data_IF_069105089288
#
_entry.id   IF_069105089288
#
_cell.length_a   1.000
_cell.length_b   1.000
_cell.length_c   1.000
_cell.angle_alpha   90.00
_cell.angle_beta   90.00
_cell.angle_gamma   90.00
#
_symmetry.space_group_name_H-M   'P 1'
#
loop_
_entity.id
_entity.type
_entity.pdbx_description
1 polymer ?
#
# COMPACT_ATOMS: atom_id res chain seq x y z
N UNK A 1 -35.29 60.49 -25.36
CA UNK A 1 -34.90 61.02 -23.75
C UNK A 1 -35.84 60.83 -22.81
N UNK A 2 -35.71 60.49 -21.86
CA UNK A 2 -36.56 59.59 -20.43
C UNK A 2 -36.78 58.76 -20.21
N UNK A 3 -35.87 57.73 -19.51
CA UNK A 3 -36.08 56.56 -19.07
C UNK A 3 -36.59 56.65 -17.40
N UNK A 4 -38.02 55.89 -17.03
CA UNK A 4 -38.66 56.01 -16.17
C UNK A 4 -37.91 55.21 -15.07
N UNK A 5 -37.91 55.17 -14.04
CA UNK A 5 -37.28 54.04 -12.54
C UNK A 5 -37.89 53.42 -12.20
N UNK A 6 -38.84 52.70 -12.51
CA UNK A 6 -39.53 51.97 -11.47
C UNK A 6 -38.99 51.53 -9.64
N UNK A 7 -39.11 51.98 -9.16
CA UNK A 7 -38.59 50.94 -7.50
C UNK A 7 -39.66 50.16 -7.13
N UNK A 8 -39.60 49.19 -6.98
CA UNK A 8 -39.81 48.03 -6.13
C UNK A 8 -39.43 47.73 -4.76
N UNK A 9 -40.29 47.46 -4.02
CA UNK A 9 -39.77 47.49 -2.53
C UNK A 9 -40.38 46.01 -2.20
N UNK A 10 -39.32 45.56 -1.81
CA UNK A 10 -39.23 44.38 -1.04
C UNK A 10 -39.56 44.08 0.22
N UNK A 11 -40.98 43.65 0.62
CA UNK A 11 -41.18 43.41 2.11
C UNK A 11 -40.24 42.16 2.37
N UNK A 12 -39.50 42.30 3.61
CA UNK A 12 -38.57 41.13 4.15
C UNK A 12 -39.28 40.68 4.78
N UNK A 13 -39.70 39.42 4.30
CA UNK A 13 -40.18 38.72 5.48
C UNK A 13 -39.40 38.32 6.67
N UNK A 14 -39.45 38.96 8.24
CA UNK A 14 -39.21 38.20 9.28
C UNK A 14 -39.65 36.60 9.66
N UNK A 15 -38.85 35.63 9.96
CA UNK A 15 -39.43 34.05 10.74
C UNK A 15 -39.75 34.71 11.67
N UNK A 16 -40.55 34.38 12.26
CA UNK A 16 -41.42 34.16 13.51
C UNK A 16 -40.62 33.32 14.19
N UNK A 17 -39.43 33.66 15.34
CA UNK A 17 -39.06 33.03 16.18
C UNK A 17 -39.95 31.88 17.06
N UNK A 18 -39.85 30.89 16.98
CA UNK A 18 -40.88 30.48 18.20
C UNK A 18 -40.81 30.56 19.47
N UNK A 19 -41.34 30.59 20.74
CA UNK A 19 -41.12 30.73 21.72
C UNK A 19 -40.65 29.99 22.47
N UNK A 20 -40.37 28.86 22.66
CA UNK A 20 -39.38 27.79 22.53
C UNK A 20 -38.10 27.69 22.44
N UNK A 21 -38.01 28.89 21.57
CA UNK A 21 -36.12 28.71 21.95
C UNK A 21 -35.66 29.78 22.58
N UNK A 22 -36.52 30.56 22.81
CA UNK A 22 -35.79 31.47 23.20
C UNK A 22 -35.39 31.18 25.32
N UNK A 23 -36.11 30.51 25.61
CA UNK A 23 -35.95 29.75 27.21
C UNK A 23 -34.95 28.99 27.04
N UNK A 24 -34.13 28.11 25.84
CA UNK A 24 -32.95 27.54 26.14
C UNK A 24 -31.97 28.16 25.93
N UNK A 25 -32.24 29.19 25.20
CA UNK A 25 -30.85 30.21 25.03
C UNK A 25 -30.45 31.15 26.59
N UNK A 26 -31.90 31.47 27.05
CA UNK A 26 -31.37 32.10 28.42
C UNK A 26 -30.87 31.15 29.85
N UNK A 27 -31.50 29.53 29.48
CA UNK A 27 -30.41 28.64 30.33
C UNK A 27 -28.98 28.32 30.35
N UNK A 28 -28.78 28.40 28.89
CA UNK A 28 -27.52 27.96 29.18
C UNK A 28 -26.28 29.09 29.02
N UNK A 29 -27.27 30.41 29.07
CA UNK A 29 -26.31 32.19 30.12
C UNK A 29 -26.32 32.01 31.03
N UNK A 30 -27.04 31.20 31.53
CA UNK A 30 -26.69 31.21 33.40
C UNK A 30 -25.86 30.16 33.55
N UNK A 31 -25.89 29.10 33.14
CA UNK A 31 -25.39 28.02 33.24
C UNK A 31 -23.43 28.68 32.70
N UNK A 32 -23.26 29.62 32.03
CA UNK A 32 -22.31 30.00 31.79
C UNK A 32 -21.32 30.76 32.21
N UNK A 33 -22.26 31.64 33.33
CA UNK A 33 -21.69 32.92 34.70
C UNK A 33 -21.62 31.96 35.94
N UNK A 34 -21.87 30.84 35.64
CA UNK A 34 -21.39 30.15 37.35
C UNK A 34 -19.66 29.31 36.44
N UNK A 35 -19.71 28.65 35.76
CA UNK A 35 -18.55 28.68 35.38
C UNK A 35 -17.50 29.28 35.55
N UNK A 36 -17.87 30.63 34.84
CA UNK A 36 -16.41 32.13 35.08
C UNK A 36 -16.12 32.53 36.48
N UNK A 37 -17.07 31.97 37.50
CA UNK A 37 -17.39 32.55 38.98
C UNK A 37 -15.94 31.03 39.63
N UNK A 38 -16.46 30.19 38.91
CA UNK A 38 -15.48 29.16 39.99
C UNK A 38 -14.15 29.30 39.23
N UNK A 39 -13.38 29.67 38.23
CA UNK A 39 -12.37 29.35 37.62
C UNK A 39 -11.41 30.54 38.33
N UNK A 40 -11.99 31.96 38.81
CA UNK A 40 -11.50 32.56 39.44
C UNK A 40 -10.90 32.65 40.81
N UNK A 41 -11.98 31.50 41.36
CA UNK A 41 -10.90 31.50 42.54
C UNK A 41 -10.14 30.39 42.70
N UNK A 42 -10.07 29.92 41.91
CA UNK A 42 -8.80 28.63 41.63
C UNK A 42 -7.41 29.08 41.46
N UNK A 43 -7.72 29.99 40.55
CA UNK A 43 -6.44 31.13 39.95
C UNK A 43 -5.78 31.81 41.02
N UNK A 44 -6.59 32.50 41.96
CA UNK A 44 -6.22 33.03 43.52
C UNK A 44 -5.74 32.21 44.54
N UNK A 45 -6.04 30.54 44.92
CA UNK A 45 -5.38 30.30 45.66
C UNK A 45 -4.31 29.34 45.02
N UNK A 46 -4.07 29.12 43.31
CA UNK A 46 -2.50 28.63 43.36
C UNK A 46 -1.92 30.00 43.17
N UNK A 47 -1.66 31.46 43.36
CA UNK A 47 -1.13 32.74 43.42
C UNK A 47 -0.25 32.62 44.78
N UNK A 48 -1.20 32.59 45.72
CA UNK A 48 -0.50 31.99 47.42
C UNK A 48 0.52 31.23 47.73
N UNK A 49 0.47 29.69 47.18
CA UNK A 49 1.24 28.84 47.62
C UNK A 49 2.73 29.18 46.59
N UNK A 50 2.93 29.92 45.50
CA UNK A 50 3.66 30.50 44.58
C UNK A 50 4.59 31.38 45.71
N UNK A 51 4.28 32.14 46.74
CA UNK A 51 5.04 32.82 46.99
C UNK A 51 5.50 32.90 48.50
N UNK A 52 5.65 31.23 49.00
CA UNK A 52 5.96 31.01 50.26
C UNK A 52 7.53 29.87 50.06
N UNK A 53 8.01 29.44 49.30
CA UNK A 53 9.39 29.24 49.35
C UNK A 53 10.70 29.47 48.74
N UNK A 54 10.68 30.46 48.96
CA UNK A 54 12.01 31.21 48.44
C UNK A 54 12.55 32.12 49.85
N UNK A 55 13.31 31.19 50.99
CA UNK A 55 14.16 31.36 51.79
C UNK A 55 14.80 30.43 51.80
N UNK A 56 16.05 30.95 51.65
CA UNK A 56 17.71 31.05 51.67
C UNK A 56 18.11 29.38 51.96
N UNK A 57 19.66 29.36 51.59
CA UNK A 57 20.14 28.44 51.69
C UNK A 57 21.16 28.02 53.14
N UNK A 58 20.92 26.89 53.18
CA UNK A 58 21.56 25.87 53.84
C UNK A 58 22.00 24.50 53.76
N UNK A 59 23.65 24.87 53.08
CA UNK A 59 24.16 23.84 52.18
C UNK A 59 24.59 22.29 53.26
N UNK A 60 24.55 21.60 52.85
CA UNK A 60 25.32 20.71 51.69
C UNK A 60 25.07 19.34 51.68
N UNK A 61 24.97 19.21 49.98
CA UNK A 61 25.89 17.30 49.93
C UNK A 61 24.47 17.50 48.05
N UNK A 62 25.57 17.43 47.11
CA UNK A 62 25.42 16.99 45.72
C UNK A 62 25.14 15.11 45.81
N UNK A 63 24.03 14.82 45.57
CA UNK A 63 24.06 13.50 45.07
C UNK A 63 23.39 13.73 43.96
N UNK A 64 24.03 13.51 42.74
CA UNK A 64 23.22 13.81 41.70
C UNK A 64 22.50 12.12 41.17
N UNK A 65 21.11 12.64 41.71
CA UNK A 65 20.56 11.44 40.57
C UNK A 65 19.63 12.23 39.30
N UNK A 66 20.68 11.89 38.75
CA UNK A 66 20.08 11.67 37.04
C UNK A 66 19.19 11.04 36.77
N UNK A 67 18.31 11.15 36.90
CA UNK A 67 16.87 10.79 36.36
C UNK A 67 17.29 10.46 34.69
N UNK A 68 18.09 9.42 34.39
CA UNK A 68 17.92 8.91 32.83
C UNK A 68 16.58 8.91 32.54
N UNK A 69 16.27 9.50 31.59
CA UNK A 69 14.92 9.66 30.63
C UNK A 69 15.97 8.35 29.55
N UNK A 70 15.57 7.34 30.26
CA UNK A 70 15.98 5.95 29.15
C UNK A 70 14.80 5.72 28.10
N UNK A 71 15.68 6.60 26.88
CA UNK A 71 15.15 6.61 25.36
C UNK A 71 15.07 4.88 25.03
N UNK A 72 14.14 3.96 25.43
CA UNK A 72 14.31 2.62 24.58
C UNK A 72 14.45 2.60 23.11
N UNK A 73 16.24 2.53 22.70
CA UNK A 73 16.34 2.76 21.54
C UNK A 73 15.32 1.29 21.05
N UNK A 74 13.94 1.55 19.96
CA UNK A 74 13.60 0.26 19.58
C UNK A 74 14.34 -0.26 18.38
N UNK A 75 15.57 -1.30 18.83
CA UNK A 75 15.65 -2.20 17.72
C UNK A 75 14.92 -2.51 16.43
N UNK A 76 14.94 -1.70 15.26
CA UNK A 76 14.63 -2.07 14.17
C UNK A 76 14.46 -3.27 13.77
N UNK A 77 13.42 -3.77 13.40
CA UNK A 77 13.04 -5.29 13.50
C UNK A 77 12.92 -5.47 11.62
N UNK A 78 14.13 -6.32 11.35
CA UNK A 78 13.59 -7.09 9.88
C UNK A 78 12.58 -8.08 10.23
N UNK A 79 12.03 -8.25 8.62
CA UNK A 79 11.64 -9.65 8.36
C UNK A 79 12.22 -10.59 8.29
N UNK A 80 12.02 -11.58 8.79
CA UNK A 80 12.16 -13.30 8.70
C UNK A 80 11.78 -13.92 7.90
N UNK A 81 11.93 -14.61 6.60
CA UNK A 81 11.20 -15.53 5.88
C UNK A 81 11.95 -17.06 6.11
N UNK A 82 11.28 -18.25 5.54
CA UNK A 82 11.79 -19.35 5.27
C UNK A 82 12.77 -19.57 4.30
N UNK A 83 13.37 -19.68 3.83
CA UNK A 83 13.74 -20.18 2.19
C UNK A 83 14.50 -21.29 2.40
N UNK A 84 14.06 -22.52 1.52
CA UNK A 84 14.17 -23.95 1.67
C UNK A 84 14.74 -24.41 3.18
N UNK A 85 13.47 -24.27 3.74
CA UNK A 85 13.29 -24.19 5.08
C UNK A 85 14.67 -23.98 6.61
N UNK A 86 15.30 -22.46 5.83
CA UNK A 86 16.22 -21.92 6.76
C UNK A 86 15.60 -20.39 6.53
N UNK A 87 15.60 -20.49 7.72
CA UNK A 87 15.35 -18.76 8.56
C UNK A 87 16.23 -17.76 8.04
N UNK A 88 16.03 -16.92 7.30
CA UNK A 88 17.18 -15.66 6.39
C UNK A 88 15.86 -14.60 6.95
N UNK A 89 16.69 -13.38 7.35
CA UNK A 89 16.81 -12.00 8.39
C UNK A 89 16.35 -11.37 6.82
N UNK A 90 15.66 -10.57 6.54
CA UNK A 90 15.88 -9.21 5.43
C UNK A 90 16.05 -8.27 5.69
N UNK A 91 17.70 -7.86 5.80
CA UNK A 91 17.66 -6.86 6.28
C UNK A 91 17.14 -5.73 5.69
N UNK A 92 16.85 -5.49 4.57
CA UNK A 92 16.06 -4.55 3.93
C UNK A 92 14.48 -4.61 3.48
N UNK A 93 13.81 -5.45 4.72
CA UNK A 93 12.10 -5.29 4.60
C UNK A 93 12.47 -5.19 6.13
N UNK A 94 12.28 -3.70 7.09
CA UNK A 94 11.88 -3.77 7.89
C UNK A 94 10.45 -4.26 8.26
N UNK A 95 10.08 -4.38 9.55
CA UNK A 95 8.70 -4.90 9.57
C UNK A 95 7.58 -4.04 9.85
N UNK A 96 7.69 -2.79 9.63
CA UNK A 96 6.58 -1.61 9.28
C UNK A 96 6.68 -1.00 8.14
N UNK A 97 7.71 -1.64 7.40
CA UNK A 97 7.20 -1.14 5.92
C UNK A 97 5.52 -1.51 5.29
N UNK A 98 5.55 -0.88 4.01
CA UNK A 98 3.50 -1.47 3.89
C UNK A 98 3.84 -2.55 3.00
N UNK A 99 5.22 -3.06 2.67
CA UNK A 99 4.96 -4.30 1.73
C UNK A 99 5.82 -5.63 2.58
N UNK A 100 6.26 -5.32 3.57
CA UNK A 100 6.68 -6.53 4.72
C UNK A 100 5.74 -7.17 4.55
N UNK A 101 4.09 -6.78 5.21
CA UNK A 101 3.20 -8.15 5.20
C UNK A 101 3.34 -9.06 3.91
N UNK A 102 3.32 -8.41 2.13
CA UNK A 102 2.74 -9.31 1.46
C UNK A 102 4.20 -9.41 1.11
N UNK A 103 5.54 -9.36 0.99
CA UNK A 103 6.91 -10.04 1.20
C UNK A 103 6.68 -11.53 1.96
N UNK A 104 6.33 -11.40 3.06
CA UNK A 104 6.31 -12.53 4.14
C UNK A 104 4.99 -13.22 3.56
N UNK A 105 4.07 -13.10 3.15
CA UNK A 105 3.05 -14.11 2.29
C UNK A 105 3.47 -14.31 0.80
N UNK A 106 4.39 -13.53 -0.02
CA UNK A 106 4.72 -14.24 -1.47
C UNK A 106 6.11 -15.38 -0.84
N UNK A 107 6.54 -15.27 0.10
CA UNK A 107 7.70 -15.85 0.85
C UNK A 107 7.10 -17.82 1.24
N UNK A 108 5.97 -17.01 2.16
CA UNK A 108 5.42 -18.26 2.12
C UNK A 108 4.39 -19.25 1.58
N UNK A 109 4.11 -18.20 0.20
CA UNK A 109 3.82 -19.31 -1.34
C UNK A 109 5.16 -19.59 -1.94
N UNK A 110 6.59 -19.69 -1.39
CA UNK A 110 7.58 -19.45 -2.16
C UNK A 110 7.58 -19.08 -3.24
N UNK A 111 7.00 -18.08 -3.68
CA UNK A 111 6.91 -17.20 -4.96
C UNK A 111 8.99 -16.41 -4.92
N UNK A 112 9.02 -16.20 -3.91
CA UNK A 112 10.14 -15.18 -3.71
C UNK A 112 10.75 -15.24 -2.35
N UNK A 113 12.19 -15.52 -2.73
CA UNK A 113 13.27 -15.68 -1.26
C UNK A 113 14.71 -14.45 -1.65
N UNK A 114 14.48 -13.69 -1.78
CA UNK A 114 15.83 -12.63 -1.71
C UNK A 114 16.41 -12.99 -3.21
N UNK A 115 17.87 -12.12 -2.76
CA UNK A 115 18.97 -12.60 -3.48
C UNK A 115 19.83 -13.49 -3.08
N UNK A 116 20.28 -14.34 -3.76
CA UNK A 116 21.47 -15.56 -3.85
C UNK A 116 22.58 -14.97 -4.32
N UNK A 117 23.71 -15.34 -3.23
CA UNK A 117 25.07 -15.37 -4.29
C UNK A 117 25.22 -16.64 -5.01
N UNK A 118 26.45 -16.64 -5.75
CA UNK A 118 26.37 -17.80 -6.90
C UNK A 118 26.60 -19.16 -6.88
N UNK A 119 26.60 -19.71 -5.31
CA UNK A 119 26.25 -21.16 -4.62
C UNK A 119 25.23 -21.10 -4.53
N UNK A 120 24.08 -20.17 -4.60
CA UNK A 120 22.52 -19.85 -4.35
C UNK A 120 22.41 -20.40 -2.72
N UNK A 121 23.44 -19.36 -1.85
CA UNK A 121 23.05 -18.80 -0.41
C UNK A 121 22.14 -17.63 -0.34
N UNK A 122 21.00 -17.59 0.21
CA UNK A 122 20.35 -16.00 0.57
C UNK A 122 21.73 -15.49 1.14
N UNK A 123 21.43 -13.81 0.62
CA UNK A 123 22.34 -12.89 0.97
C UNK A 123 21.65 -12.15 1.79
N UNK A 124 20.11 -12.14 2.29
CA UNK A 124 19.53 -11.27 3.08
C UNK A 124 19.01 -10.24 2.68
N UNK A 125 19.34 -10.02 1.52
CA UNK A 125 18.74 -8.89 0.38
C UNK A 125 17.84 -9.59 -0.28
N UNK A 126 16.23 -8.28 -0.44
CA UNK A 126 15.40 -8.28 -0.99
C UNK A 126 15.41 -7.78 -2.06
N UNK A 127 15.95 -6.68 -2.09
CA UNK A 127 15.97 -5.52 -3.39
C UNK A 127 13.90 -4.67 -3.20
N UNK A 128 13.62 -4.31 -2.60
CA UNK A 128 11.88 -3.93 -2.82
C UNK A 128 12.15 -3.05 -3.75
N UNK A 129 12.87 -2.18 -3.93
CA UNK A 129 12.65 -1.32 -5.40
C UNK A 129 13.07 -1.40 -6.98
N UNK A 130 13.73 -3.07 -6.99
CA UNK A 130 14.36 -3.40 -8.15
C UNK A 130 13.07 -3.69 -8.75
N UNK A 131 13.26 -3.55 -10.34
CA UNK A 131 12.09 -4.24 -10.65
C UNK A 131 12.43 -5.50 -11.31
N UNK A 132 11.15 -6.37 -11.40
CA UNK A 132 10.90 -7.53 -11.36
C UNK A 132 11.09 -7.84 -13.10
N UNK A 133 11.77 -8.99 -13.45
CA UNK A 133 12.10 -9.13 -14.98
C UNK A 133 11.02 -9.95 -15.14
N UNK A 134 10.78 -10.42 -16.56
CA UNK A 134 9.48 -11.21 -17.43
C UNK A 134 10.69 -12.70 -16.99
N UNK A 135 11.47 -13.36 -16.71
CA UNK A 135 11.94 -14.52 -16.42
C UNK A 135 11.28 -14.38 -14.52
N UNK A 136 11.79 -13.69 -13.76
CA UNK A 136 10.92 -13.88 -12.78
C UNK A 136 9.45 -13.97 -12.51
N UNK A 137 8.60 -13.02 -12.84
CA UNK A 137 7.92 -13.28 -13.27
C UNK A 137 6.90 -14.78 -13.52
N UNK A 138 7.43 -15.10 -14.61
CA UNK A 138 7.29 -16.49 -15.38
C UNK A 138 7.29 -17.69 -13.94
N UNK A 139 8.24 -17.74 -13.16
CA UNK A 139 8.88 -18.40 -12.11
C UNK A 139 7.67 -17.54 -11.11
N UNK A 140 7.12 -16.78 -10.47
CA UNK A 140 6.48 -16.41 -9.67
C UNK A 140 4.82 -16.88 -9.96
N UNK A 141 4.65 -16.74 -11.37
CA UNK A 141 3.18 -17.14 -12.01
C UNK A 141 3.04 -18.44 -11.78
N UNK A 142 3.94 -19.58 -12.29
CA UNK A 142 3.91 -21.02 -12.67
C UNK A 142 4.04 -21.35 -11.37
N UNK A 143 4.75 -21.04 -10.14
CA UNK A 143 5.01 -21.37 -9.22
C UNK A 143 3.26 -21.22 -8.31
N UNK A 144 2.50 -19.55 -8.58
CA UNK A 144 1.35 -19.64 -7.37
C UNK A 144 0.31 -20.38 -8.47
N UNK A 145 0.66 -20.67 -9.85
CA UNK A 145 -0.64 -21.67 -10.25
C UNK A 145 -0.41 -22.95 -9.95
N UNK A 146 -0.10 -23.37 -8.94
CA UNK A 146 0.63 -24.90 -8.37
C UNK A 146 1.06 -25.92 -10.27
N UNK A 147 2.09 -24.94 -10.94
CA UNK A 147 2.13 -26.39 -11.84
C UNK A 147 3.33 -27.04 -11.75
N UNK A 148 3.46 -28.17 -11.98
CA UNK A 148 4.67 -29.18 -12.09
C UNK A 148 6.04 -28.91 -13.61
N UNK A 149 6.49 -28.25 -12.79
CA UNK A 149 7.68 -27.65 -14.25
C UNK A 149 8.31 -28.84 -14.96
N UNK A 150 7.86 -30.01 -14.58
CA UNK A 150 8.60 -31.04 -15.05
C UNK A 150 7.48 -31.39 -16.03
N UNK A 151 5.92 -31.04 -16.14
CA UNK A 151 5.17 -32.01 -16.96
C UNK A 151 4.98 -30.66 -18.11
N UNK A 152 5.45 -29.85 -18.78
CA UNK A 152 4.95 -29.01 -19.71
C UNK A 152 5.99 -29.57 -21.05
N UNK A 153 6.59 -30.32 -21.15
CA UNK A 153 7.21 -31.19 -21.85
C UNK A 153 8.53 -30.13 -22.55
N UNK A 154 9.39 -30.50 -23.51
CA UNK A 154 10.35 -29.53 -23.38
C UNK A 154 10.73 -28.87 -25.09
N UNK A 155 9.61 -28.94 -25.49
CA UNK A 155 9.23 -27.71 -26.90
C UNK A 155 9.56 -26.30 -26.30
N UNK A 156 10.21 -25.31 -26.54
CA UNK A 156 10.72 -23.90 -25.91
C UNK A 156 10.64 -22.95 -27.90
N UNK A 157 10.31 -22.09 -27.16
CA UNK A 157 10.15 -21.43 -28.19
C UNK A 157 10.90 -19.75 -28.34
N UNK A 158 10.69 -19.52 -26.92
CA UNK A 158 11.71 -18.19 -26.40
C UNK A 158 13.01 -18.79 -26.10
N UNK A 159 13.78 -18.71 -27.43
CA UNK A 159 14.97 -18.53 -27.29
C UNK A 159 15.98 -17.79 -25.97
N UNK A 160 15.73 -17.00 -25.97
CA UNK A 160 16.23 -16.09 -24.35
C UNK A 160 16.31 -16.24 -23.53
N UNK A 161 15.36 -18.02 -22.98
CA UNK A 161 15.74 -18.16 -21.93
C UNK A 161 16.17 -19.62 -22.11
N UNK A 162 17.38 -20.18 -23.06
CA UNK A 162 17.62 -21.24 -23.51
C UNK A 162 18.58 -21.35 -22.11
N UNK A 163 18.96 -22.47 -21.93
CA UNK A 163 20.20 -22.84 -20.69
C UNK A 163 20.13 -21.81 -19.25
N UNK A 164 18.80 -21.24 -19.26
CA UNK A 164 18.44 -20.15 -18.11
C UNK A 164 17.90 -21.14 -17.23
N UNK A 165 18.09 -20.37 -15.66
CA UNK A 165 17.27 -21.04 -14.47
C UNK A 165 15.68 -20.77 -14.54
N UNK A 166 15.54 -20.20 -15.42
CA UNK A 166 13.92 -19.78 -15.60
C UNK A 166 13.60 -20.45 -16.68
N UNK A 167 13.99 -21.39 -17.35
CA UNK A 167 13.81 -21.78 -18.66
C UNK A 167 12.74 -22.90 -18.54
N UNK A 168 12.75 -23.46 -17.75
CA UNK A 168 11.49 -24.34 -17.14
C UNK A 168 10.16 -23.74 -16.93
N UNK A 169 9.99 -22.83 -16.14
CA UNK A 169 9.06 -21.55 -16.11
C UNK A 169 8.42 -21.19 -16.90
N UNK A 170 9.34 -20.47 -17.99
CA UNK A 170 8.84 -20.32 -19.24
C UNK A 170 8.34 -20.85 -20.42
N UNK A 171 9.17 -22.68 -20.56
CA UNK A 171 8.76 -23.80 -21.09
C UNK A 171 7.27 -23.69 -20.50
N UNK A 172 6.98 -23.87 -19.44
CA UNK A 172 5.27 -23.94 -18.99
C UNK A 172 4.40 -23.03 -18.90
N UNK A 173 4.98 -21.47 -19.14
CA UNK A 173 3.95 -20.74 -19.36
C UNK A 173 3.94 -20.14 -21.27
N UNK A 174 4.41 -20.94 -22.21
CA UNK A 174 4.36 -21.35 -23.10
C UNK A 174 3.42 -22.49 -23.41
N UNK A 175 3.34 -22.95 -22.70
CA UNK A 175 2.69 -24.78 -22.54
C UNK A 175 1.19 -24.41 -22.32
N UNK A 176 0.97 -23.43 -21.34
CA UNK A 176 -0.21 -23.15 -20.82
C UNK A 176 -1.10 -22.04 -21.84
N UNK A 177 -0.56 -21.41 -23.14
CA UNK A 177 -0.74 -20.49 -23.82
C UNK A 177 -0.87 -18.81 -22.84
N UNK A 178 0.26 -18.90 -22.10
CA UNK A 178 -0.31 -17.29 -21.42
C UNK A 178 0.55 -15.96 -22.06
N UNK A 179 -0.77 -14.70 -22.20
CA UNK A 179 -0.54 -14.51 -23.04
C UNK A 179 0.95 -13.52 -23.56
N UNK A 180 1.43 -13.45 -22.28
CA UNK A 180 2.66 -12.61 -22.50
C UNK A 180 4.08 -13.52 -22.96
N UNK A 181 3.67 -14.94 -23.05
CA UNK A 181 4.73 -15.75 -23.01
C UNK A 181 4.10 -16.77 -24.39
N UNK A 182 3.14 -16.91 -24.59
CA UNK A 182 2.86 -17.94 -25.85
C UNK A 182 3.34 -17.73 -27.45
N UNK A 183 4.04 -16.65 -27.59
CA UNK A 183 4.71 -15.97 -28.91
C UNK A 183 6.27 -16.32 -28.78
N UNK A 184 7.10 -16.84 -28.34
CA UNK A 184 8.49 -16.94 -27.62
C UNK A 184 8.88 -15.74 -28.23
N UNK A 185 8.19 -14.57 -28.25
CA UNK A 185 9.20 -13.04 -28.66
C UNK A 185 9.66 -12.17 -28.13
N UNK A 186 9.25 -11.93 -26.41
CA UNK A 186 9.80 -11.55 -25.37
C UNK A 186 10.66 -11.89 -24.58
N UNK A 187 11.85 -10.87 -24.50
CA UNK A 187 12.55 -10.83 -24.12
C UNK A 187 12.82 -11.19 -22.53
N UNK A 188 13.27 -11.86 -21.90
CA UNK A 188 12.81 -12.81 -20.56
C UNK A 188 13.79 -11.53 -19.84
N UNK A 189 14.61 -10.79 -20.09
CA UNK A 189 15.56 -10.18 -19.35
C UNK A 189 15.62 -9.04 -18.61
N UNK A 190 14.33 -8.50 -19.86
CA UNK A 190 13.92 -6.98 -19.88
C UNK A 190 12.66 -6.59 -18.14
N UNK A 191 12.65 -5.38 -17.68
CA UNK A 191 11.37 -5.39 -16.49
C UNK A 191 10.26 -5.68 -17.04
N UNK A 192 9.43 -6.45 -16.43
CA UNK A 192 8.09 -6.94 -16.44
C UNK A 192 7.30 -5.54 -16.39
N UNK A 193 6.12 -5.34 -17.12
CA UNK A 193 5.80 -4.07 -17.36
C UNK A 193 4.47 -4.59 -16.47
N UNK A 194 3.80 -3.30 -16.10
CA UNK A 194 2.32 -3.67 -14.86
C UNK A 194 1.34 -4.39 -15.91
N UNK A 195 1.03 -3.88 -16.85
CA UNK A 195 -0.07 -4.63 -17.78
C UNK A 195 1.05 -6.19 -18.29
N UNK A 196 1.49 -6.37 -18.32
CA UNK A 196 2.11 -7.92 -18.12
C UNK A 196 1.76 -8.27 -17.19
N UNK A 197 2.21 -8.48 -15.65
CA UNK A 197 2.40 -8.47 -14.61
C UNK A 197 1.02 -9.08 -14.18
N UNK A 198 -0.14 -8.07 -14.68
CA UNK A 198 -2.06 -7.97 -14.64
C UNK A 198 -2.05 -9.64 -15.24
N UNK A 199 -1.80 -9.75 -16.74
CA UNK A 199 -2.79 -10.44 -17.51
C UNK A 199 -2.15 -11.77 -16.86
N UNK A 200 -0.76 -12.09 -16.63
CA UNK A 200 -0.05 -12.93 -16.01
C UNK A 200 -0.41 -13.82 -14.57
N UNK A 201 -0.69 -12.41 -14.13
CA UNK A 201 -1.38 -13.09 -12.54
C UNK A 201 -2.95 -13.35 -12.68
N UNK A 202 -3.61 -12.89 -13.75
CA UNK A 202 -5.24 -13.43 -14.12
C UNK A 202 -5.20 -15.19 -14.51
N UNK A 203 -3.91 -15.14 -15.66
CA UNK A 203 -3.91 -16.04 -16.23
C UNK A 203 -3.56 -17.62 -14.86
N UNK A 204 -2.84 -17.06 -14.52
CA UNK A 204 -2.01 -17.80 -12.87
C UNK A 204 -3.47 -18.48 -12.04
N UNK A 205 -4.03 -17.51 -11.59
CA UNK A 205 -4.91 -18.02 -11.13
C UNK A 205 -6.26 -18.49 -11.73
N UNK A 206 -6.15 -19.13 -12.74
CA UNK A 206 -7.86 -18.96 -13.79
C UNK A 206 -8.60 -17.70 -13.63
N UNK A 207 -8.48 -16.58 -12.98
CA UNK A 207 -9.67 -15.77 -13.09
C UNK A 207 -10.01 -15.69 -14.09
N UNK A 208 -11.41 -15.28 -14.71
CA UNK A 208 -12.44 -15.12 -15.75
C UNK A 208 -12.08 -13.47 -15.84
N UNK A 209 -11.97 -12.89 -16.87
CA UNK A 209 -11.84 -11.79 -17.73
C UNK A 209 -13.19 -11.07 -17.89
N UNK A 210 -13.37 -9.84 -17.56
CA UNK A 210 -14.50 -8.90 -17.28
C UNK A 210 -14.32 -7.83 -18.39
N UNK A 211 -15.22 -7.99 -19.65
CA UNK A 211 -15.01 -6.35 -20.60
C UNK A 211 -14.09 -5.58 -19.97
N UNK A 212 -12.89 -4.58 -20.54
CA UNK A 212 -13.15 -3.55 -20.14
C UNK A 212 -14.18 -2.22 -20.42
N UNK A 213 -14.44 -1.66 -19.03
CA UNK A 213 -15.31 -0.84 -19.09
C UNK A 213 -14.80 0.53 -19.27
N UNK A 214 -13.56 0.91 -19.54
CA UNK A 214 -12.74 2.35 -19.85
C UNK A 214 -13.29 3.14 -18.79
N UNK A 215 -13.34 2.96 -17.78
CA UNK A 215 -14.28 4.32 -16.66
C UNK A 215 -13.27 4.27 -15.33
N UNK A 216 -12.60 3.17 -15.06
CA UNK A 216 -11.23 2.93 -14.19
C UNK A 216 -9.88 3.60 -14.22
N UNK A 217 -9.76 4.00 -15.28
CA UNK A 217 -8.26 4.43 -15.38
C UNK A 217 -8.54 5.56 -16.55
N UNK A 218 -7.58 6.07 -16.80
CA UNK A 218 -7.60 7.36 -17.62
C UNK A 218 -6.69 6.68 -18.91
N UNK A 219 -6.21 5.78 -18.25
CA UNK A 219 -5.22 5.67 -19.48
C UNK A 219 -5.17 4.02 -20.03
N UNK A 220 -6.41 3.51 -19.66
CA UNK A 220 -6.96 2.14 -19.70
C UNK A 220 -8.30 2.17 -20.33
N UNK A 221 -7.90 1.98 -21.71
CA UNK A 221 -9.15 1.26 -22.89
C UNK A 221 -9.52 0.27 -23.25
N UNK A 222 -10.79 0.00 -24.15
CA UNK A 222 -10.63 -1.14 -24.97
C UNK A 222 -9.26 -1.24 -26.16
N UNK A 223 -8.16 -0.55 -25.96
CA UNK A 223 -7.28 -0.87 -26.94
C UNK A 223 -5.59 -1.37 -26.43
N UNK A 224 -5.93 -0.71 -25.03
CA UNK A 224 -5.05 -0.70 -23.92
C UNK A 224 -4.52 -2.65 -24.41
N UNK A 225 -3.16 -2.81 -24.47
CA UNK A 225 -2.92 -3.89 -24.07
C UNK A 225 -3.50 -4.63 -22.67
N UNK A 226 -4.05 -5.84 -22.40
CA UNK A 226 -4.55 -6.43 -21.20
C UNK A 226 -5.56 -5.56 -20.60
N UNK A 227 -6.07 -4.77 -21.18
CA UNK A 227 -6.98 -3.78 -20.55
C UNK A 227 -7.90 -4.57 -19.48
N UNK A 228 -8.69 -4.84 -19.99
CA UNK A 228 -9.65 -6.67 -19.58
C UNK A 228 -8.94 -7.03 -17.83
N UNK A 229 -7.82 -7.69 -18.04
CA UNK A 229 -7.14 -7.88 -16.68
C UNK A 229 -6.74 -6.90 -15.65
N UNK A 230 -6.09 -5.67 -16.34
CA UNK A 230 -6.06 -4.62 -15.54
C UNK A 230 -7.28 -3.83 -14.80
N UNK A 231 -8.60 -3.92 -15.23
CA UNK A 231 -9.75 -3.81 -14.88
C UNK A 231 -10.18 -4.78 -13.95
N UNK A 232 -9.74 -5.91 -14.57
CA UNK A 232 -10.39 -7.25 -13.60
C UNK A 232 -9.51 -7.21 -12.34
N UNK A 233 -8.48 -7.15 -12.37
CA UNK A 233 -7.72 -7.32 -10.98
C UNK A 233 -7.98 -5.70 -9.87
N UNK A 234 -8.50 -5.00 -10.79
CA UNK A 234 -8.68 -3.40 -10.05
C UNK A 234 -10.44 -3.90 -9.26
N UNK A 235 -11.10 -4.28 -10.06
CA UNK A 235 -12.30 -4.31 -9.41
C UNK A 235 -12.42 -5.52 -8.46
N UNK A 236 -11.64 -6.28 -8.71
CA UNK A 236 -11.38 -7.30 -7.27
C UNK A 236 -10.60 -6.72 -6.30
N UNK A 237 -10.01 -5.13 -6.17
CA UNK A 237 -9.16 -5.10 -5.32
C UNK A 237 -8.03 -5.29 -5.12
N UNK A 238 -7.39 -6.32 -6.06
CA UNK A 238 -6.09 -6.72 -6.50
C UNK A 238 -5.22 -5.02 -6.47
N UNK A 239 -5.17 -4.16 -7.36
CA UNK A 239 -4.72 -3.32 -7.90
C UNK A 239 -5.21 -2.01 -7.84
N UNK A 240 -4.62 -0.84 -7.50
CA UNK A 240 -5.65 0.39 -7.51
C UNK A 240 -5.18 1.54 -8.07
N UNK A 241 -3.80 1.18 -9.11
CA UNK A 241 -3.22 2.35 -10.03
C UNK A 241 -2.53 3.31 -9.07
N UNK A 242 -1.79 4.22 -9.20
CA UNK A 242 -0.86 5.18 -8.68
C UNK A 242 -1.25 6.27 -7.83
N UNK A 243 -1.13 6.11 -6.63
CA UNK A 243 -2.05 7.41 -5.34
C UNK A 243 -0.85 8.73 -5.56
N UNK A 244 -1.25 9.81 -5.34
CA UNK A 244 -0.60 11.04 -5.32
C UNK A 244 -0.32 11.17 -4.22
N UNK A 245 0.98 11.95 -4.35
CA UNK A 245 1.47 12.10 -2.58
C UNK A 245 0.27 12.83 -1.67
N UNK A 246 -0.93 13.46 -2.17
CA UNK A 246 -1.80 13.53 -0.99
C UNK A 246 -2.82 12.59 -0.63
N UNK A 247 -2.37 11.34 -0.85
CA UNK A 247 -2.65 9.92 -1.13
C UNK A 247 -4.00 9.45 -1.55
N UNK A 248 -5.00 10.67 -2.34
CA UNK A 248 -5.75 10.36 -3.36
C UNK A 248 -5.18 9.62 -4.70
N UNK A 249 -5.99 8.83 -5.29
CA UNK A 249 -5.71 7.81 -6.35
C UNK A 249 -6.12 8.86 -7.51
N UNK A 250 -4.51 8.55 -8.50
CA UNK A 250 -4.45 9.64 -9.62
C UNK A 250 -5.17 9.33 -10.67
N UNK A 251 -6.27 8.43 -10.88
CA UNK A 251 -6.88 7.91 -11.93
C UNK A 251 -5.71 6.91 -13.39
N UNK A 252 -4.67 7.14 -13.24
CA UNK A 252 -3.66 6.23 -13.75
C UNK A 252 -3.27 5.08 -13.38
N UNK A 253 -3.02 4.09 -14.20
CA UNK A 253 -2.77 2.72 -13.69
C UNK A 253 -1.44 2.73 -14.46
N UNK A 254 -1.09 3.63 -14.95
CA UNK A 254 0.42 3.14 -15.98
C UNK A 254 0.80 1.87 -16.43
N UNK A 255 0.33 1.72 -17.71
CA UNK A 255 0.56 -0.21 -18.09
C UNK A 255 2.01 -0.78 -18.86
N UNK A 256 2.87 0.53 -19.20
CA UNK A 256 3.87 0.33 -19.92
C UNK A 256 5.20 0.73 -18.54
N UNK A 257 4.28 0.86 -17.52
CA UNK A 257 5.69 1.24 -16.17
C UNK A 257 5.90 -0.13 -16.13
N UNK A 258 7.36 -0.37 -15.75
CA UNK A 258 7.80 -1.56 -14.86
C UNK A 258 7.10 -1.45 -13.37
N UNK A 259 7.30 -2.81 -12.90
CA UNK A 259 7.15 -3.44 -11.54
C UNK A 259 8.10 -3.35 -10.42
N UNK A 260 8.46 -3.05 -9.23
CA UNK A 260 9.22 -3.34 -8.08
C UNK A 260 8.88 -4.55 -7.91
N UNK A 261 9.85 -5.52 -6.92
CA UNK A 261 9.87 -6.24 -5.81
C UNK A 261 8.47 -6.21 -4.85
N UNK A 262 8.86 -5.35 -4.23
CA UNK A 262 7.53 -5.05 -3.31
C UNK A 262 6.13 -4.95 -3.94
N UNK A 263 6.04 -4.08 -5.08
CA UNK A 263 4.87 -3.73 -5.66
C UNK A 263 4.50 -5.35 -6.24
N UNK A 264 5.16 -6.11 -6.64
CA UNK A 264 4.82 -7.48 -7.37
C UNK A 264 4.62 -8.58 -6.25
N UNK A 265 4.81 -8.69 -5.14
CA UNK A 265 5.05 -9.20 -4.16
C UNK A 265 3.55 -8.91 -3.92
N UNK A 266 3.15 -7.76 -3.38
CA UNK A 266 1.54 -7.26 -2.63
C UNK A 266 0.47 -7.77 -3.97
N UNK A 267 1.26 -7.90 -5.51
CA UNK A 267 -0.06 -8.11 -6.39
C UNK A 267 -0.61 -9.63 -5.90
N UNK A 268 0.63 -10.88 -6.22
CA UNK A 268 0.75 -11.57 -6.24
C UNK A 268 0.00 -12.38 -4.81
N UNK A 269 0.31 -12.05 -3.28
CA UNK A 269 0.17 -12.30 -1.79
C UNK A 269 -1.69 -11.90 -2.23
N UNK A 270 -2.28 -10.64 -2.63
CA UNK A 270 -3.66 -10.36 -2.80
C UNK A 270 -4.12 -11.36 -3.28
N UNK A 271 -3.76 -11.37 -4.85
CA UNK A 271 -4.30 -12.42 -5.98
C UNK A 271 -4.59 -13.73 -5.36
N UNK A 272 -3.56 -14.35 -4.09
CA UNK A 272 -3.60 -15.52 -3.54
C UNK A 272 -5.18 -15.40 -2.54
N UNK A 273 -5.07 -14.13 -1.55
CA UNK A 273 -6.16 -13.99 -0.84
C UNK A 273 -7.38 -13.98 -1.45
N UNK A 274 -7.56 -13.58 -2.64
CA UNK A 274 -8.65 -13.40 -3.30
C UNK A 274 -9.47 -14.42 -3.99
N UNK A 275 -8.16 -15.42 -4.74
CA UNK A 275 -8.32 -16.12 -6.00
C UNK A 275 -8.33 -17.90 -5.08
N UNK A 276 -7.19 -18.08 -3.86
CA UNK A 276 -6.69 -18.74 -4.01
C UNK A 276 -7.76 -20.05 -3.10
N UNK A 277 -8.68 -19.72 -2.78
CA UNK A 277 -9.79 -20.62 -2.09
C UNK A 277 -10.50 -21.51 -2.82
N UNK A 278 -10.42 -21.73 -3.80
CA UNK A 278 -10.87 -22.13 -5.31
C UNK A 278 -10.44 -23.41 -5.91
#
# INVERSE_FOLDING_TARGET
MHKAVWIIVFLISVPTVRAGEWEKLSTDLELLENVISDDEMQMQHQQEDALLDDSADLFPGLEDEDEEVVISDEEEKFLTIQVRGLPVELWDVPLEEWFAPFVEKAAQLNLISGYGDDEGNPTGEFGPADFVTVEQLAKMAVVAAGIDIYNCGDSMLNKSAAGRWSQKYIQCAEHHNWAVFSDGSIKVHKPARRAEVAVTVIQAFSVRVSPVSGSIFEDVGRSTPYGNAIETLSKNGVVSGYTGSNGNPTGYFGPSDPVNRAETAKIFSLSSQTYGDR
#
